data_IF_956377477409
#
_entry.id   IF_956377477409
#
_cell.length_a   1.000
_cell.length_b   1.000
_cell.length_c   1.000
_cell.angle_alpha   90.00
_cell.angle_beta   90.00
_cell.angle_gamma   90.00
#
_symmetry.space_group_name_H-M   'P 1'
#
loop_
_entity.id
_entity.type
_entity.pdbx_description
1 polymer ?
#
# COMPACT_ATOMS: atom_id res chain seq x y z
N UNK A 1 -17.22 10.38 8.90
CA UNK A 1 -16.51 9.55 9.10
C UNK A 1 -16.16 9.08 10.41
N UNK A 2 -16.63 8.13 11.28
CA UNK A 2 -16.64 7.70 12.79
C UNK A 2 -15.04 7.96 13.12
N UNK A 3 -15.17 8.42 14.31
CA UNK A 3 -13.46 8.44 14.90
C UNK A 3 -12.96 7.22 15.12
N UNK A 4 -13.94 6.10 15.17
CA UNK A 4 -12.79 4.65 15.53
C UNK A 4 -11.85 4.01 14.47
N UNK A 5 -12.54 4.12 12.73
CA UNK A 5 -12.13 3.57 11.59
C UNK A 5 -11.08 4.91 10.84
N UNK A 6 -10.98 6.00 11.73
CA UNK A 6 -9.96 7.17 11.18
C UNK A 6 -8.29 6.98 11.14
N UNK A 7 -7.74 5.73 12.24
CA UNK A 7 -6.58 5.26 12.53
C UNK A 7 -6.62 4.82 11.88
N UNK A 8 -7.29 3.31 11.40
CA UNK A 8 -6.83 2.26 10.61
C UNK A 8 -7.41 2.73 8.81
N UNK A 9 -7.60 4.00 8.38
CA UNK A 9 -7.48 4.31 7.22
C UNK A 9 -6.22 5.13 7.24
N UNK A 10 -6.18 5.82 8.30
CA UNK A 10 -4.57 6.61 7.87
C UNK A 10 -3.46 5.92 8.29
N UNK A 11 -3.57 4.85 8.88
CA UNK A 11 -2.64 3.90 8.61
C UNK A 11 -2.27 3.03 7.06
N UNK A 12 -3.29 2.58 6.68
CA UNK A 12 -3.52 1.73 5.47
C UNK A 12 -2.79 3.15 4.12
N UNK A 13 -3.38 3.98 4.77
CA UNK A 13 -2.72 5.32 3.48
C UNK A 13 -1.18 5.26 3.54
N UNK A 14 -1.13 5.74 5.65
CA UNK A 14 0.44 6.14 5.01
C UNK A 14 1.58 5.27 4.89
N UNK A 15 1.06 4.10 4.71
CA UNK A 15 2.09 2.54 5.10
C UNK A 15 2.15 2.66 3.53
N UNK A 16 0.91 2.40 2.49
CA UNK A 16 1.03 2.25 1.48
C UNK A 16 1.54 3.13 0.29
N UNK A 17 1.39 4.93 1.02
CA UNK A 17 2.15 5.98 0.34
C UNK A 17 3.83 5.76 0.58
N UNK A 18 4.39 4.86 2.05
CA UNK A 18 5.87 4.60 2.23
C UNK A 18 6.17 3.55 1.38
N UNK A 19 5.11 2.41 1.19
CA UNK A 19 5.71 1.74 0.19
C UNK A 19 5.83 2.16 -1.52
N UNK A 20 5.16 3.32 -2.13
CA UNK A 20 5.42 3.71 -3.03
C UNK A 20 6.91 4.31 -3.32
N UNK A 21 6.65 5.09 -2.57
CA UNK A 21 7.97 5.72 -2.45
C UNK A 21 9.42 4.94 -1.74
N UNK A 22 9.44 3.86 -0.96
CA UNK A 22 10.41 2.66 -1.05
C UNK A 22 10.93 1.80 -2.30
N UNK A 23 9.77 1.49 -2.48
CA UNK A 23 9.80 1.01 -4.73
C UNK A 23 10.75 1.83 -5.79
N UNK A 24 10.05 3.48 -5.65
CA UNK A 24 10.62 4.18 -6.12
C UNK A 24 11.97 4.16 -6.12
N UNK A 25 12.30 4.36 -4.69
CA UNK A 25 13.92 5.03 -4.55
C UNK A 25 14.89 3.62 -4.64
N UNK A 26 14.68 2.24 -4.55
CA UNK A 26 14.92 1.19 -5.33
C UNK A 26 15.18 1.26 -6.70
N UNK A 27 14.47 1.81 -7.45
CA UNK A 27 14.56 2.06 -8.78
C UNK A 27 15.16 3.17 -9.09
N UNK A 28 15.43 4.11 -8.99
CA UNK A 28 16.05 5.36 -8.58
C UNK A 28 17.45 5.30 -8.48
N UNK A 29 17.57 4.28 -7.29
CA UNK A 29 19.24 3.59 -6.99
C UNK A 29 19.99 2.77 -7.99
N UNK A 30 19.96 2.54 -8.75
CA UNK A 30 19.97 1.56 -9.89
C UNK A 30 21.62 2.10 -10.19
N UNK A 31 23.16 1.55 -9.88
CA UNK A 31 22.78 -0.33 -9.98
C UNK A 31 23.89 -0.05 -8.15
N UNK A 32 23.10 -0.57 -7.08
CA UNK A 32 23.74 -1.12 -5.95
C UNK A 32 23.16 -2.28 -5.59
N UNK A 33 23.95 -3.23 -5.80
CA UNK A 33 23.68 -4.69 -5.71
C UNK A 33 23.41 -4.81 -4.16
N UNK A 34 23.55 -4.48 -3.28
CA UNK A 34 23.03 -4.11 -1.24
C UNK A 34 21.39 -4.23 -1.31
N UNK A 35 20.53 -3.48 -2.49
CA UNK A 35 19.54 -3.40 -2.30
C UNK A 35 18.58 -4.61 -2.00
N UNK A 36 19.41 -5.87 -2.25
CA UNK A 36 18.42 -6.94 -2.24
C UNK A 36 17.51 -7.53 -0.93
N UNK A 37 18.54 -7.20 0.20
CA UNK A 37 17.51 -7.37 1.50
C UNK A 37 16.43 -6.44 1.83
N UNK A 38 16.52 -4.93 1.95
CA UNK A 38 15.44 -4.40 1.19
C UNK A 38 14.16 -4.14 0.49
N UNK A 39 14.92 -5.04 -0.38
CA UNK A 39 13.93 -5.38 -1.51
C UNK A 39 12.33 -6.35 -1.19
N UNK A 40 13.00 -7.78 -0.26
CA UNK A 40 12.31 -8.31 0.38
C UNK A 40 11.96 -8.26 1.74
N UNK A 41 12.18 -7.09 2.21
CA UNK A 41 11.68 -6.58 3.12
C UNK A 41 10.47 -6.07 2.89
N UNK A 42 10.63 -4.86 2.12
CA UNK A 42 9.58 -4.58 1.18
C UNK A 42 8.31 -5.30 0.76
N UNK A 43 8.43 -5.94 0.60
CA UNK A 43 8.03 -7.65 0.29
C UNK A 43 7.13 -7.97 1.04
N UNK A 44 7.68 -8.05 2.34
CA UNK A 44 6.90 -8.64 3.24
C UNK A 44 5.96 -7.36 3.89
N UNK A 45 6.35 -6.25 3.83
CA UNK A 45 5.51 -4.44 4.23
C UNK A 45 4.32 -4.95 3.18
N UNK A 46 4.39 -4.74 1.74
CA UNK A 46 3.43 -5.39 0.98
C UNK A 46 2.56 -5.98 1.48
N UNK A 47 2.69 -7.61 1.10
CA UNK A 47 1.57 -8.22 1.95
C UNK A 47 0.94 -7.42 3.28
N UNK A 48 1.16 -7.57 4.12
CA UNK A 48 0.78 -7.42 4.97
C UNK A 48 0.51 -5.63 4.59
N UNK A 49 0.25 -4.90 3.92
CA UNK A 49 -0.51 -3.61 3.11
C UNK A 49 -1.56 -4.06 2.86
N UNK A 50 -1.50 -5.01 1.83
CA UNK A 50 -2.53 -5.69 1.15
C UNK A 50 -3.93 -6.48 2.34
N UNK A 51 -3.12 -6.90 3.12
CA UNK A 51 -3.90 -7.70 4.42
C UNK A 51 -4.87 -6.77 4.67
N UNK A 52 -4.31 -5.64 5.12
CA UNK A 52 -5.15 -4.53 6.16
C UNK A 52 -6.03 -3.76 4.87
N UNK A 53 -5.49 -3.41 3.81
CA UNK A 53 -6.54 -2.79 2.97
C UNK A 53 -7.38 -3.88 2.31
N UNK A 54 -7.50 -5.22 2.32
CA UNK A 54 -8.25 -6.24 1.89
C UNK A 54 -9.27 -6.35 3.19
N UNK A 55 -9.19 -5.92 4.91
CA UNK A 55 -9.81 -5.80 5.61
C UNK A 55 -10.65 -4.78 5.87
N UNK A 56 -10.24 -3.11 5.29
CA UNK A 56 -10.86 -2.30 5.78
C UNK A 56 -12.31 -2.19 4.57
N UNK A 57 -12.55 -2.41 3.57
CA UNK A 57 -14.26 -3.04 3.60
C UNK A 57 -14.66 -3.06 5.08
N UNK A 58 -14.34 -4.45 5.40
CA UNK A 58 -15.44 -5.09 6.81
C UNK A 58 -15.58 -3.65 7.85
N UNK A 59 -14.53 -3.37 8.47
CA UNK A 59 -14.18 -2.54 9.27
C UNK A 59 -15.26 -0.83 8.84
N UNK A 60 -15.36 -0.93 7.39
CA UNK A 60 -15.89 0.04 7.08
C UNK A 60 -17.57 0.16 7.36
N UNK A 61 -17.23 -1.32 6.88
CA UNK A 61 -19.08 -1.60 7.21
C UNK A 61 -19.36 -1.90 8.71
N UNK A 62 -18.77 -2.35 9.73
CA UNK A 62 -18.77 -2.48 10.66
C UNK A 62 -19.21 -1.24 11.23
N UNK A 63 -18.50 -0.03 11.06
CA UNK A 63 -18.78 1.21 11.50
C UNK A 63 -19.86 2.17 11.04
N UNK A 64 -20.59 1.29 10.33
CA UNK A 64 -21.79 2.13 9.52
C UNK A 64 -21.24 3.36 8.90
N UNK A 65 -20.17 3.70 8.16
CA UNK A 65 -19.91 4.33 7.30
C UNK A 65 -20.71 4.49 5.89
N UNK A 66 -20.89 5.46 5.15
CA UNK A 66 -21.81 5.87 4.69
C UNK A 66 -20.96 5.47 2.92
N UNK A 67 -22.34 4.88 2.18
CA UNK A 67 -21.58 3.95 0.54
C UNK A 67 -20.65 5.42 -0.08
N UNK A 68 -21.25 6.47 -0.19
CA UNK A 68 -20.42 7.35 -0.36
C UNK A 68 -19.01 7.43 -0.41
N UNK A 69 -19.03 7.61 1.32
CA UNK A 69 -17.63 7.36 1.65
C UNK A 69 -16.53 6.47 1.47
N UNK A 70 -17.45 5.19 0.95
CA UNK A 70 -16.46 3.44 0.99
C UNK A 70 -16.22 4.24 -0.18
N UNK A 71 -17.36 4.97 -1.54
CA UNK A 71 -16.32 4.65 -2.68
C UNK A 71 -15.73 5.57 -2.99
N UNK A 72 -15.14 6.92 -2.26
CA UNK A 72 -14.80 7.79 -1.93
C UNK A 72 -13.17 7.10 -1.61
N UNK A 73 -12.91 6.67 -0.52
CA UNK A 73 -12.05 5.53 -0.24
C UNK A 73 -11.60 4.66 -1.01
N UNK A 74 -12.40 3.53 -1.68
CA UNK A 74 -12.17 2.80 -2.77
C UNK A 74 -11.28 3.63 -4.13
N UNK A 75 -11.74 4.62 -4.23
CA UNK A 75 -11.51 5.54 -5.43
C UNK A 75 -10.00 6.56 -5.08
N UNK A 76 -9.52 6.18 -3.87
CA UNK A 76 -7.90 6.54 -3.52
C UNK A 76 -7.29 5.37 -3.49
N UNK A 77 -7.41 4.25 -2.88
CA UNK A 77 -6.73 2.93 -2.60
C UNK A 77 -6.65 2.37 -3.79
N UNK A 78 -7.77 2.17 -4.80
CA UNK A 78 -7.65 1.07 -6.04
C UNK A 78 -6.47 1.86 -6.76
N UNK A 79 -6.13 2.80 -7.25
CA UNK A 79 -5.07 3.50 -8.01
C UNK A 79 -3.70 3.46 -7.26
N UNK A 80 -4.13 3.73 -5.69
CA UNK A 80 -2.28 3.06 -4.93
C UNK A 80 -1.78 1.78 -5.08
N UNK A 81 -2.72 0.85 -4.84
CA UNK A 81 -2.38 -0.62 -5.04
C UNK A 81 -2.04 -0.76 -6.56
N UNK A 82 -3.17 -0.75 -7.52
CA UNK A 82 -2.30 -0.46 -8.72
C UNK A 82 -0.67 -0.13 -8.60
N UNK A 83 -0.57 1.24 -8.21
CA UNK A 83 0.81 1.53 -8.42
C UNK A 83 1.96 1.13 -7.38
N UNK A 84 1.53 0.77 -6.63
CA UNK A 84 2.90 -0.18 -5.96
C UNK A 84 2.45 -1.60 -6.41
N UNK A 85 1.77 -2.43 -6.97
CA UNK A 85 1.79 -3.75 -8.40
C UNK A 85 2.78 -3.42 -9.35
N UNK A 86 2.82 -2.20 -10.12
CA UNK A 86 3.48 -1.73 -11.26
C UNK A 86 4.84 -1.86 -10.65
N UNK A 87 5.60 -0.83 -9.29
CA UNK A 87 6.44 -0.88 -9.28
C UNK A 87 7.28 -2.20 -8.58
N UNK A 88 6.79 -2.99 -7.55
CA UNK A 88 6.67 -4.03 -7.28
C UNK A 88 7.13 -5.15 -8.31
N UNK A 89 6.62 -4.90 -9.50
CA UNK A 89 6.55 -5.71 -10.76
C UNK A 89 8.20 -5.24 -11.72
N UNK A 90 8.42 -3.69 -11.31
CA UNK A 90 9.80 -2.87 -11.99
C UNK A 90 10.84 -3.57 -10.96
N UNK A 91 10.98 -3.53 -10.11
CA UNK A 91 12.03 -3.78 -9.08
C UNK A 91 12.36 -5.21 -9.03
N UNK A 92 11.46 -6.28 -9.36
CA UNK A 92 11.36 -7.81 -9.18
C UNK A 92 12.04 -7.72 -10.82
N UNK A 93 12.01 -7.31 -11.60
CA UNK A 93 12.35 -7.26 -13.16
C UNK A 93 14.05 -6.91 -13.11
N UNK A 94 14.50 -5.87 -12.41
CA UNK A 94 15.70 -5.24 -12.26
C UNK A 94 16.54 -6.42 -11.45
N UNK A 95 16.28 -7.19 -10.87
CA UNK A 95 16.77 -8.40 -9.80
C UNK A 95 17.04 -9.75 -10.27
N UNK A 96 16.78 -9.71 -11.98
CA UNK A 96 16.67 -11.40 -12.72
C UNK A 96 17.64 -10.80 -13.59
#
# INVERSE_FOLDING_TARGET
MPDVVKPAVLQVLSDGATLEREFQAILDVHPQHDLWVTAELLAQAHQHWTASLAHLPDLLQEADVPEVSRATMRGIFKPMAQRIEDLLAQVRRQQT
#
